data_IF_744707754217
#
_entry.id   IF_744707754217
#
_cell.length_a   1.000
_cell.length_b   1.000
_cell.length_c   1.000
_cell.angle_alpha   90.00
_cell.angle_beta   90.00
_cell.angle_gamma   90.00
#
_symmetry.space_group_name_H-M   'P 1'
#
loop_
_entity.id
_entity.type
_entity.pdbx_description
1 polymer ?
#
# COMPACT_ATOMS: atom_id res chain seq x y z
N UNK A 1 -66.69 37.58 -5.85
CA UNK A 1 -65.82 36.44 -5.68
C UNK A 1 -64.64 36.10 -6.23
N UNK A 2 -64.29 36.78 -7.17
CA UNK A 2 -63.04 37.06 -7.81
C UNK A 2 -61.65 37.14 -7.35
N UNK A 3 -61.58 38.06 -6.07
CA UNK A 3 -60.72 38.88 -5.64
C UNK A 3 -60.56 37.57 -4.49
N UNK A 4 -60.99 36.56 -3.87
CA UNK A 4 -60.87 35.29 -2.82
C UNK A 4 -60.06 34.28 -3.73
N UNK A 5 -59.97 34.70 -4.80
CA UNK A 5 -59.74 32.69 -5.48
C UNK A 5 -58.18 33.27 -5.73
N UNK A 6 -57.73 34.73 -6.18
CA UNK A 6 -56.58 35.38 -6.07
C UNK A 6 -55.41 35.79 -5.49
N UNK A 7 -56.06 35.37 -3.97
CA UNK A 7 -55.15 35.68 -2.49
C UNK A 7 -55.08 34.36 -2.09
N UNK A 8 -56.40 33.10 -2.38
CA UNK A 8 -55.93 31.82 -2.13
C UNK A 8 -55.12 31.09 -2.70
N UNK A 9 -54.84 31.08 -4.54
CA UNK A 9 -53.98 30.86 -5.50
C UNK A 9 -52.57 31.33 -5.23
N UNK A 10 -52.35 32.46 -4.48
CA UNK A 10 -50.90 33.35 -4.19
C UNK A 10 -50.68 32.57 -3.02
N UNK A 11 -51.72 32.18 -2.01
CA UNK A 11 -51.23 31.32 -1.01
C UNK A 11 -50.51 30.19 -1.24
N UNK A 12 -51.69 29.30 -1.35
CA UNK A 12 -51.24 28.00 -2.19
C UNK A 12 -50.18 28.10 -2.74
N UNK A 13 -49.34 28.97 -3.95
CA UNK A 13 -48.56 28.97 -4.56
C UNK A 13 -47.40 29.06 -3.90
N UNK A 14 -47.42 30.12 -2.73
CA UNK A 14 -46.18 30.08 -1.80
C UNK A 14 -46.07 29.18 -0.34
N UNK A 15 -47.45 28.63 -0.29
CA UNK A 15 -47.37 27.16 0.77
C UNK A 15 -46.23 25.80 -0.41
N UNK A 16 -47.12 25.82 -1.26
CA UNK A 16 -46.43 24.53 -2.63
C UNK A 16 -44.53 25.05 -2.47
N UNK A 17 -44.99 26.32 -3.03
CA UNK A 17 -43.04 26.74 -3.17
C UNK A 17 -42.22 26.65 -1.84
N UNK A 18 -42.91 26.99 -0.98
CA UNK A 18 -42.00 26.68 0.40
C UNK A 18 -42.09 24.79 1.03
N UNK A 19 -43.22 24.09 0.24
CA UNK A 19 -42.95 22.80 1.17
C UNK A 19 -41.96 22.01 0.16
N UNK A 20 -41.80 22.41 -1.66
CA UNK A 20 -40.70 22.16 -2.27
C UNK A 20 -39.42 22.60 -2.25
N UNK A 21 -38.98 23.68 -1.59
CA UNK A 21 -37.95 23.92 -0.91
C UNK A 21 -37.35 23.38 -0.14
N UNK A 22 -38.21 23.15 1.15
CA UNK A 22 -37.80 22.38 2.48
C UNK A 22 -37.83 21.06 1.91
N UNK A 23 -38.30 20.23 1.51
CA UNK A 23 -38.18 18.75 0.44
C UNK A 23 -36.62 18.81 -0.11
N UNK A 24 -36.77 20.04 -0.74
CA UNK A 24 -35.23 19.40 -1.99
C UNK A 24 -34.26 19.40 -0.81
N UNK A 25 -34.41 20.40 0.12
CA UNK A 25 -32.92 21.03 1.34
C UNK A 25 -32.75 19.91 1.75
N UNK A 26 -34.33 18.98 2.78
CA UNK A 26 -34.00 18.01 3.60
C UNK A 26 -33.11 16.83 2.58
N UNK A 27 -33.59 16.68 1.66
CA UNK A 27 -33.11 15.17 0.59
C UNK A 27 -32.05 15.86 -0.03
N UNK A 28 -31.30 16.55 -0.56
CA UNK A 28 -29.87 17.47 -0.37
C UNK A 28 -29.10 17.17 1.19
N UNK A 29 -29.71 17.47 2.04
CA UNK A 29 -28.88 17.10 3.71
C UNK A 29 -28.64 15.62 3.55
N UNK A 30 -30.02 14.48 3.85
CA UNK A 30 -29.59 13.75 3.92
C UNK A 30 -28.80 12.95 2.71
N UNK A 31 -28.38 13.41 1.37
CA UNK A 31 -27.85 12.74 0.52
C UNK A 31 -26.18 13.22 0.39
N UNK A 32 -26.27 14.19 1.61
CA UNK A 32 -24.76 15.08 1.80
C UNK A 32 -24.44 13.71 2.97
N UNK A 33 -24.99 13.62 3.87
CA UNK A 33 -25.10 12.51 4.87
C UNK A 33 -24.68 11.21 4.47
N UNK A 34 -25.46 10.63 3.53
CA UNK A 34 -24.96 9.51 3.04
C UNK A 34 -23.46 9.05 2.42
N UNK A 35 -23.46 10.60 1.76
CA UNK A 35 -22.21 10.40 0.96
C UNK A 35 -20.54 10.61 2.41
N UNK A 36 -21.11 11.00 3.28
CA UNK A 36 -20.13 11.57 4.66
C UNK A 36 -19.99 9.78 5.38
N UNK A 37 -21.15 9.24 5.46
CA UNK A 37 -21.55 7.75 5.74
C UNK A 37 -20.25 7.12 4.96
N UNK A 38 -20.64 7.04 3.64
CA UNK A 38 -19.68 6.00 2.84
C UNK A 38 -18.34 6.35 2.95
N UNK A 39 -17.75 7.42 3.11
CA UNK A 39 -16.27 7.86 3.32
C UNK A 39 -15.97 7.32 4.77
N UNK A 40 -16.85 7.68 5.73
CA UNK A 40 -16.46 7.07 7.06
C UNK A 40 -16.01 6.06 7.15
N UNK A 41 -17.45 4.87 6.41
CA UNK A 41 -17.06 3.78 6.36
C UNK A 41 -16.44 3.11 5.55
N UNK A 42 -15.61 3.47 4.63
CA UNK A 42 -14.28 3.64 3.77
C UNK A 42 -12.93 3.64 5.21
N UNK A 43 -12.99 4.73 5.56
CA UNK A 43 -12.21 4.96 6.65
C UNK A 43 -11.83 3.83 7.95
N UNK A 44 -13.19 3.67 8.21
CA UNK A 44 -13.24 2.94 9.27
C UNK A 44 -12.34 1.58 8.42
N UNK A 45 -13.11 1.18 7.54
CA UNK A 45 -12.53 -0.43 6.82
C UNK A 45 -10.81 -0.47 7.04
N UNK A 46 -10.42 0.85 6.49
CA UNK A 46 -8.88 0.88 6.34
C UNK A 46 -8.20 1.37 7.63
N UNK A 47 -8.96 1.72 9.22
CA UNK A 47 -8.11 1.69 9.82
C UNK A 47 -8.92 0.26 10.86
N UNK A 48 -9.89 -0.52 10.20
CA UNK A 48 -9.64 -1.94 10.82
C UNK A 48 -8.61 -2.42 10.45
N UNK A 49 -7.78 -2.48 9.11
CA UNK A 49 -7.08 -3.16 8.05
C UNK A 49 -5.81 -2.69 8.33
N UNK A 50 -4.95 -1.83 8.95
CA UNK A 50 -4.74 -1.14 9.63
C UNK A 50 -3.91 -1.37 11.12
N UNK A 51 -4.97 -1.38 12.08
CA UNK A 51 -5.30 -1.47 13.74
C UNK A 51 -5.18 -3.39 13.07
N UNK A 52 -5.27 -3.93 12.25
CA UNK A 52 -4.80 -5.86 12.69
C UNK A 52 -3.78 -5.71 12.02
N UNK A 53 -2.76 -5.11 11.31
CA UNK A 53 -1.94 -4.84 11.21
C UNK A 53 -0.84 -5.01 12.17
N UNK A 54 -1.24 -4.01 13.33
CA UNK A 54 -0.47 -3.74 14.36
C UNK A 54 -0.34 -4.49 15.06
N UNK A 55 -1.67 -4.81 15.31
CA UNK A 55 -1.63 -6.09 15.89
C UNK A 55 -1.61 -7.33 16.24
N UNK A 56 -1.14 -7.58 14.99
CA UNK A 56 -0.60 -8.69 14.56
C UNK A 56 1.10 -8.84 14.56
N UNK A 57 2.20 -7.54 15.16
CA UNK A 57 2.93 -7.41 15.22
C UNK A 57 2.76 -7.07 17.17
N UNK A 58 3.69 -8.41 17.55
CA UNK A 58 3.74 -8.54 18.86
C UNK A 58 4.02 -7.68 19.76
N UNK A 59 3.21 -6.77 20.46
CA UNK A 59 3.85 -5.61 21.18
C UNK A 59 5.40 -6.50 21.71
N UNK A 60 6.18 -5.84 21.56
CA UNK A 60 8.08 -5.92 22.39
C UNK A 60 8.85 -6.88 22.62
N UNK A 61 8.84 -7.23 20.90
CA UNK A 61 9.69 -8.53 20.55
C UNK A 61 9.90 -7.18 19.76
N UNK A 62 11.34 -7.31 18.72
CA UNK A 62 12.41 -6.66 18.40
C UNK A 62 12.69 -7.27 16.55
N UNK A 63 11.45 -7.76 16.37
CA UNK A 63 11.29 -8.56 15.29
C UNK A 63 9.77 -8.21 14.50
N UNK A 64 9.59 -7.33 14.49
CA UNK A 64 8.58 -6.50 13.53
C UNK A 64 8.93 -6.68 12.12
N UNK A 65 9.89 -6.32 11.77
CA UNK A 65 9.51 -6.74 10.20
C UNK A 65 10.62 -8.17 9.64
N UNK A 66 9.52 -9.10 9.55
CA UNK A 66 9.46 -10.57 9.00
C UNK A 66 8.89 -10.69 7.30
N UNK A 67 8.92 -11.55 6.85
CA UNK A 67 9.00 -11.89 5.69
C UNK A 67 6.98 -12.22 5.82
N UNK A 68 6.64 -13.22 6.45
CA UNK A 68 5.19 -12.81 7.13
C UNK A 68 4.77 -12.09 8.10
N UNK A 69 5.30 -10.61 8.19
CA UNK A 69 4.69 -9.42 8.46
C UNK A 69 4.40 -8.74 6.83
N UNK A 70 5.44 -8.76 5.56
CA UNK A 70 5.24 -8.05 4.53
C UNK A 70 3.92 -8.89 4.12
N UNK A 71 3.31 -10.15 4.13
CA UNK A 71 2.79 -10.97 3.94
C UNK A 71 0.98 -10.16 4.18
N UNK A 72 1.06 -9.81 5.25
CA UNK A 72 0.05 -9.42 5.92
C UNK A 72 -0.33 -7.89 5.06
N UNK A 73 0.93 -7.27 4.76
CA UNK A 73 0.74 -5.94 4.17
C UNK A 73 0.20 -6.18 2.88
N UNK A 74 0.76 -7.23 1.93
CA UNK A 74 0.10 -7.23 0.48
C UNK A 74 -1.44 -7.70 0.74
N UNK A 75 -2.26 -8.99 1.75
CA UNK A 75 -3.42 -8.85 2.19
C UNK A 75 -3.97 -7.25 2.35
N UNK A 76 -3.32 -6.22 3.30
CA UNK A 76 -4.16 -5.68 3.06
C UNK A 76 -4.65 -4.60 2.10
N UNK A 77 -3.58 -4.36 1.36
CA UNK A 77 -3.99 -3.71 0.05
C UNK A 77 -4.86 -3.77 -1.01
N UNK A 78 -5.54 -5.42 -1.23
CA UNK A 78 -6.76 -5.59 -1.95
C UNK A 78 -8.35 -5.27 -0.66
N UNK A 79 -8.36 -5.63 0.49
CA UNK A 79 -9.00 -5.29 1.45
C UNK A 79 -9.40 -3.69 1.24
N UNK A 80 -8.69 -2.82 1.20
CA UNK A 80 -8.37 -1.35 0.88
C UNK A 80 -8.86 -1.00 -0.14
N UNK A 81 -8.92 -1.57 -1.70
CA UNK A 81 -9.04 -1.26 -3.27
C UNK A 81 -10.58 -2.03 -2.44
N UNK A 82 -11.03 -3.05 -2.18
CA UNK A 82 -12.07 -3.30 -2.14
C UNK A 82 -13.29 -2.84 -1.44
N UNK A 83 -12.55 -1.71 -0.49
CA UNK A 83 -13.30 -1.02 0.61
C UNK A 83 -13.81 0.24 -0.60
N UNK A 84 -12.51 0.59 -1.20
CA UNK A 84 -12.64 1.57 -1.65
C UNK A 84 -13.89 1.66 -2.97
N UNK A 85 -13.91 0.65 -3.99
CA UNK A 85 -14.68 -0.11 -4.69
C UNK A 85 -15.90 -0.23 -4.48
N UNK A 86 -16.40 -0.57 -3.21
CA UNK A 86 -17.84 -0.14 -2.40
C UNK A 86 -18.12 1.22 -2.66
N UNK A 87 -16.83 2.27 -1.95
CA UNK A 87 -17.61 3.08 -1.87
C UNK A 87 -18.23 4.07 -2.93
N UNK A 88 -17.30 3.90 -3.90
CA UNK A 88 -17.32 4.14 -5.26
C UNK A 88 -19.10 3.47 -5.60
N UNK A 89 -19.06 2.42 -5.83
CA UNK A 89 -20.47 2.17 -5.94
C UNK A 89 -21.48 2.70 -4.91
N UNK A 90 -21.21 2.66 -3.70
CA UNK A 90 -22.67 3.34 -2.89
C UNK A 90 -22.98 4.90 -2.86
N UNK A 91 -21.63 5.59 -3.13
CA UNK A 91 -22.10 6.62 -3.49
C UNK A 91 -22.78 6.92 -5.45
N UNK A 92 -23.01 6.01 -5.89
CA UNK A 92 -23.32 6.32 -7.16
C UNK A 92 -22.27 6.71 -8.19
N UNK A 93 -21.07 6.99 -8.15
CA UNK A 93 -19.88 7.73 -8.87
C UNK A 93 -18.84 6.56 -9.47
N UNK A 94 -19.44 5.66 -10.37
CA UNK A 94 -18.33 4.64 -10.97
C UNK A 94 -17.17 5.42 -11.72
N UNK A 95 -15.94 5.03 -11.90
CA UNK A 95 -14.85 5.21 -12.50
C UNK A 95 -15.63 6.11 -14.04
N UNK A 96 -15.98 5.30 -14.95
CA UNK A 96 -16.45 6.08 -15.90
C UNK A 96 -17.30 7.43 -15.81
N UNK A 97 -17.51 7.90 -14.57
CA UNK A 97 -18.22 9.59 -14.45
C UNK A 97 -17.25 10.21 -13.93
N UNK A 98 -16.08 9.55 -13.40
CA UNK A 98 -14.76 10.47 -13.23
C UNK A 98 -14.20 11.62 -14.14
N UNK A 99 -13.66 12.60 -13.43
CA UNK A 99 -13.70 13.97 -14.45
C UNK A 99 -11.94 13.00 -15.07
N UNK A 100 -11.24 13.58 -15.69
CA UNK A 100 -10.15 13.95 -16.65
C UNK A 100 -8.65 14.02 -15.98
N UNK A 101 -9.53 14.98 -14.74
CA UNK A 101 -8.42 15.29 -13.63
C UNK A 101 -8.22 14.09 -13.04
N UNK A 102 -9.47 13.17 -12.35
CA UNK A 102 -9.73 12.33 -11.63
C UNK A 102 -8.94 10.80 -11.88
N UNK A 103 -9.50 10.85 -12.92
CA UNK A 103 -8.47 10.07 -14.09
C UNK A 103 -7.52 10.10 -14.19
N UNK A 104 -6.85 10.66 -14.49
CA UNK A 104 -5.20 11.06 -14.84
C UNK A 104 -4.67 10.68 -13.21
N UNK A 105 -5.25 11.24 -12.09
CA UNK A 105 -4.79 11.18 -10.90
C UNK A 105 -4.76 9.70 -10.56
N UNK A 106 -5.86 8.66 -10.90
CA UNK A 106 -5.72 7.13 -10.29
C UNK A 106 -4.74 6.61 -11.43
N UNK A 107 -4.66 7.02 -12.95
CA UNK A 107 -3.78 6.58 -13.93
C UNK A 107 -2.20 6.70 -13.19
N UNK A 108 -1.94 7.67 -12.88
CA UNK A 108 -0.69 8.10 -12.44
C UNK A 108 0.06 7.38 -10.97
N UNK A 109 -1.77 7.38 -10.00
CA UNK A 109 -1.10 6.31 -8.97
C UNK A 109 -0.65 4.73 -9.57
N UNK A 110 -1.61 4.20 -9.96
CA UNK A 110 -1.32 2.68 -10.31
C UNK A 110 -0.22 2.79 -11.30
N UNK A 111 -0.02 3.48 -12.22
CA UNK A 111 1.27 2.70 -12.65
C UNK A 111 2.96 3.22 -11.53
N UNK A 112 2.68 4.35 -10.74
CA UNK A 112 3.79 4.21 -9.69
C UNK A 112 3.87 3.11 -8.75
N UNK A 113 2.45 2.69 -8.77
CA UNK A 113 2.11 1.50 -7.45
C UNK A 113 3.14 0.21 -8.39
N UNK A 114 2.90 0.37 -9.46
CA UNK A 114 3.82 -1.12 -10.68
C UNK A 114 5.27 -1.37 -10.56
N UNK A 115 5.52 0.14 -10.99
CA UNK A 115 6.93 0.69 -10.76
C UNK A 115 7.35 -0.06 -9.55
N UNK A 116 6.43 0.17 -8.33
CA UNK A 116 6.84 -0.19 -6.94
C UNK A 116 7.19 -1.90 -6.86
N UNK A 117 5.90 -2.44 -7.53
CA UNK A 117 6.10 -3.57 -7.63
C UNK A 117 7.19 -4.36 -8.26
N UNK A 118 7.27 -4.24 -9.62
CA UNK A 118 8.52 -4.73 -10.24
C UNK A 118 10.08 -3.96 -9.25
N UNK A 119 10.03 -3.51 -8.69
CA UNK A 119 11.44 -2.82 -7.60
C UNK A 119 11.23 -3.77 -6.28
N UNK A 120 10.00 -4.04 -6.06
CA UNK A 120 9.81 -5.38 -4.94
C UNK A 120 10.47 -6.90 -5.65
N UNK A 121 9.39 -6.92 -7.04
CA UNK A 121 9.90 -8.54 -7.53
C UNK A 121 11.45 -8.34 -7.80
N UNK A 122 12.63 -7.70 -8.17
CA UNK A 122 13.48 -7.35 -8.36
C UNK A 122 14.14 -7.23 -7.02
N UNK A 123 13.90 -6.96 -5.51
CA UNK A 123 14.31 -7.22 -4.59
C UNK A 123 14.14 -8.82 -4.11
N UNK A 124 12.98 -8.94 -4.26
CA UNK A 124 13.12 -10.60 -3.71
C UNK A 124 13.95 -11.67 -5.05
N UNK A 125 14.37 -11.14 -5.93
CA UNK A 125 15.05 -11.67 -7.05
C UNK A 125 16.61 -11.64 -6.59
N UNK A 126 17.26 -10.16 -6.17
CA UNK A 126 18.26 -10.40 -5.41
C UNK A 126 18.77 -11.14 -4.08
N UNK A 127 17.14 -11.54 -3.38
CA UNK A 127 17.52 -12.08 -2.27
C UNK A 127 17.76 -13.64 -2.13
N UNK A 128 16.77 -13.67 -3.55
CA UNK A 128 17.11 -15.13 -4.23
C UNK A 128 18.29 -15.62 -4.81
N UNK A 129 19.03 -14.61 -4.95
CA UNK A 129 20.98 -14.58 -6.04
C UNK A 129 21.18 -15.06 -4.49
N UNK A 130 21.58 -14.13 -3.30
CA UNK A 130 22.03 -14.26 -2.11
C UNK A 130 22.06 -15.38 -1.38
N UNK A 131 20.60 -16.24 -1.14
CA UNK A 131 20.32 -17.59 -0.96
C UNK A 131 21.35 -18.46 -1.81
N UNK A 132 21.50 -18.01 -3.09
CA UNK A 132 22.11 -19.29 -3.79
C UNK A 132 23.47 -19.08 -3.65
N UNK A 133 23.89 -17.74 -3.87
CA UNK A 133 25.33 -17.61 -3.12
C UNK A 133 25.73 -18.30 -1.75
N UNK A 134 24.94 -18.14 -0.66
CA UNK A 134 25.11 -19.03 0.64
C UNK A 134 24.67 -20.51 0.50
N UNK A 135 24.35 -21.15 -0.33
CA UNK A 135 23.87 -22.46 -0.49
C UNK A 135 25.33 -23.01 -1.12
N UNK A 136 25.62 -22.22 -1.96
CA UNK A 136 26.94 -22.87 -2.49
C UNK A 136 28.36 -22.43 -2.01
N UNK A 137 28.18 -21.40 -0.79
CA UNK A 137 29.02 -21.45 0.36
C UNK A 137 29.37 -23.14 1.34
N UNK A 138 28.14 -23.16 1.54
CA UNK A 138 27.24 -24.42 2.28
C UNK A 138 28.10 -25.35 1.11
N UNK A 139 28.27 -25.91 0.66
CA UNK A 139 28.50 -26.98 -0.71
C UNK A 139 29.78 -26.95 -0.87
N UNK A 140 30.72 -25.68 -0.50
CA UNK A 140 32.38 -26.13 -0.31
C UNK A 140 32.66 -26.10 1.18
N UNK A 141 31.87 -26.65 2.14
CA UNK A 141 32.08 -26.75 3.75
C UNK A 141 33.43 -28.32 3.65
N UNK A 142 33.44 -29.15 3.06
CA UNK A 142 33.73 -30.61 2.62
C UNK A 142 34.86 -30.44 1.76
N UNK A 143 34.99 -30.07 1.01
CA UNK A 143 35.60 -29.31 -0.22
C UNK A 143 37.16 -28.43 0.16
N UNK A 144 36.46 -27.57 0.33
CA UNK A 144 37.23 -26.26 0.18
C UNK A 144 36.88 -25.36 1.46
N UNK A 145 37.07 -25.82 2.49
CA UNK A 145 36.69 -24.95 4.00
C UNK A 145 36.89 -23.56 3.94
N UNK A 146 38.20 -23.49 3.75
CA UNK A 146 38.96 -21.90 3.54
C UNK A 146 37.78 -20.91 2.29
N UNK A 147 37.85 -21.31 1.56
CA UNK A 147 36.80 -20.63 0.53
C UNK A 147 35.21 -20.69 1.17
N UNK A 148 34.69 -21.72 1.75
CA UNK A 148 33.64 -22.23 2.56
C UNK A 148 33.18 -20.58 3.78
N UNK A 149 34.11 -20.69 4.37
CA UNK A 149 34.82 -19.85 5.79
C UNK A 149 34.04 -17.88 4.98
N UNK A 150 35.04 -17.83 4.19
CA UNK A 150 35.14 -16.46 3.61
C UNK A 150 33.80 -16.45 2.86
N UNK A 151 33.34 -17.18 2.23
CA UNK A 151 31.92 -16.58 1.18
C UNK A 151 30.94 -16.61 2.42
N UNK A 152 30.70 -17.31 3.71
CA UNK A 152 29.69 -17.78 4.72
C UNK A 152 29.75 -16.28 5.72
N UNK A 153 31.60 -15.67 6.02
CA UNK A 153 31.29 -14.36 6.29
C UNK A 153 31.10 -13.50 5.71
N UNK A 154 31.28 -13.16 4.51
CA UNK A 154 30.41 -12.23 3.05
C UNK A 154 29.37 -12.27 3.21
N UNK A 155 28.50 -12.98 3.85
CA UNK A 155 26.76 -12.26 4.27
C UNK A 155 25.81 -12.17 3.39
N UNK A 156 25.01 -11.73 4.01
CA UNK A 156 23.86 -11.47 3.19
C UNK A 156 23.84 -10.44 2.46
N UNK A 157 24.07 -10.10 1.71
CA UNK A 157 24.26 -8.06 0.77
C UNK A 157 23.08 -8.78 -0.22
N UNK A 158 22.24 -7.34 0.18
CA UNK A 158 21.14 -6.97 -0.63
C UNK A 158 21.81 -5.94 -0.93
N UNK A 159 22.45 -5.34 -2.21
CA UNK A 159 22.30 -4.20 -3.03
C UNK A 159 20.41 -3.61 -3.18
N UNK A 160 20.70 -2.43 -2.38
CA UNK A 160 19.39 -1.54 -3.48
C UNK A 160 19.66 -1.39 -4.92
N UNK A 161 18.48 -2.02 -5.13
CA UNK A 161 18.76 -1.59 -6.61
C UNK A 161 17.51 -0.28 -7.18
N UNK A 162 16.83 0.45 -6.20
CA UNK A 162 16.11 1.07 -6.30
C UNK A 162 16.79 2.42 -7.29
N UNK A 163 17.10 2.66 -8.92
CA UNK A 163 17.31 3.05 -9.28
C UNK A 163 16.89 4.73 -9.91
N UNK A 164 15.93 4.94 -9.47
CA UNK A 164 15.12 5.91 -9.51
C UNK A 164 14.47 6.55 -8.12
N UNK A 165 14.69 7.73 -8.66
CA UNK A 165 14.39 8.80 -7.09
C UNK A 165 12.45 8.85 -7.10
N UNK A 166 11.73 8.52 -6.34
CA UNK A 166 10.38 8.32 -6.72
C UNK A 166 9.97 9.83 -6.38
N UNK A 167 9.88 10.64 -7.32
CA UNK A 167 9.31 11.45 -7.52
C UNK A 167 7.84 12.14 -7.54
N UNK A 168 7.07 12.32 -6.46
CA UNK A 168 5.57 12.30 -6.61
C UNK A 168 5.24 13.30 -7.73
N UNK A 169 4.19 13.08 -8.63
CA UNK A 169 3.88 14.25 -9.63
C UNK A 169 3.18 15.04 -8.54
N UNK A 170 3.12 16.29 -8.48
CA UNK A 170 3.31 17.76 -8.14
C UNK A 170 1.46 18.12 -8.55
N UNK A 171 0.99 17.97 -7.46
CA UNK A 171 -0.94 18.10 -7.13
C UNK A 171 -0.57 19.66 -7.20
N UNK A 172 -1.09 19.95 -8.83
CA UNK A 172 -1.67 21.91 -9.10
C UNK A 172 -2.73 21.54 -8.16
N UNK A 173 -2.99 22.22 -7.01
CA UNK A 173 -3.69 23.05 -6.54
C UNK A 173 -4.99 23.58 -7.44
N UNK A 174 -6.24 23.26 -8.38
CA UNK A 174 -6.70 24.29 -8.41
C UNK A 174 -7.47 24.59 -7.22
N UNK A 175 -7.55 26.02 -7.61
CA UNK A 175 -8.23 27.35 -6.99
C UNK A 175 -9.41 26.94 -7.16
N UNK A 176 -10.32 26.82 -6.09
CA UNK A 176 -11.63 26.88 -6.63
C UNK A 176 -12.12 28.23 -6.54
N UNK A 177 -12.28 28.94 -7.51
CA UNK A 177 -13.16 29.93 -7.82
C UNK A 177 -14.60 30.04 -7.63
N UNK A 178 -15.35 30.41 -6.39
CA UNK A 178 -16.80 30.73 -6.38
C UNK A 178 -17.71 30.71 -7.71
N UNK A 179 -18.66 30.01 -8.74
CA UNK A 179 -19.46 30.62 -9.14
C UNK A 179 -20.23 29.79 -8.62
N UNK A 180 -21.76 30.57 -8.99
CA UNK A 180 -23.03 29.95 -8.65
C UNK A 180 -23.52 29.14 -9.66
N UNK A 181 -23.33 27.71 -9.12
CA UNK A 181 -23.21 26.15 -9.69
C UNK A 181 -24.48 25.92 -9.79
N UNK A 182 -25.51 25.27 -10.39
CA UNK A 182 -26.55 24.43 -10.16
C UNK A 182 -26.54 23.37 -9.23
N UNK A 183 -27.55 23.30 -8.19
CA UNK A 183 -27.64 22.33 -7.06
C UNK A 183 -27.31 20.44 -7.71
N UNK A 184 -27.57 20.49 -8.86
CA UNK A 184 -27.03 19.05 -9.23
C UNK A 184 -25.27 19.28 -9.31
N UNK A 185 -24.83 19.93 -10.11
CA UNK A 185 -23.59 20.36 -10.50
C UNK A 185 -22.82 20.34 -9.24
N UNK A 186 -23.17 20.91 -8.02
CA UNK A 186 -22.88 21.00 -6.77
C UNK A 186 -22.96 19.62 -5.81
N UNK A 187 -23.77 18.71 -6.04
CA UNK A 187 -23.98 17.42 -5.33
C UNK A 187 -22.94 16.46 -6.30
N UNK A 188 -22.66 16.58 -7.49
CA UNK A 188 -21.61 15.98 -8.11
C UNK A 188 -20.51 16.52 -7.51
N UNK A 189 -20.04 17.76 -7.96
CA UNK A 189 -18.80 17.97 -7.02
C UNK A 189 -18.43 17.76 -5.90
N UNK A 190 -19.14 17.39 -4.88
CA UNK A 190 -19.18 16.53 -3.67
C UNK A 190 -18.68 15.01 -3.54
N UNK A 191 -19.46 14.53 -4.33
CA UNK A 191 -18.94 12.96 -4.65
C UNK A 191 -17.60 13.17 -5.20
N UNK A 192 -17.33 14.11 -6.27
CA UNK A 192 -15.71 14.14 -6.58
C UNK A 192 -14.58 14.14 -5.54
N UNK A 193 -15.38 15.21 -4.65
CA UNK A 193 -14.13 15.63 -3.23
C UNK A 193 -14.29 14.40 -2.63
N UNK A 194 -15.14 13.59 -2.26
CA UNK A 194 -15.21 12.60 -1.30
C UNK A 194 -14.45 11.47 -2.12
N UNK A 195 -14.41 11.11 -3.20
CA UNK A 195 -13.82 9.87 -4.17
C UNK A 195 -12.32 10.41 -4.00
N UNK A 196 -11.97 11.64 -3.96
CA UNK A 196 -10.94 12.31 -4.44
C UNK A 196 -9.99 12.55 -2.67
N UNK A 197 -10.65 12.46 -1.95
CA UNK A 197 -10.31 11.84 -0.03
C UNK A 197 -9.76 10.58 0.06
N UNK A 198 -10.98 9.58 -0.36
CA UNK A 198 -10.52 7.90 -0.51
C UNK A 198 -9.43 7.80 -1.15
N UNK A 199 -9.19 8.05 -2.64
CA UNK A 199 -7.92 8.02 -3.66
C UNK A 199 -7.18 8.34 -2.85
N UNK A 200 -6.72 9.30 -2.38
CA UNK A 200 -5.79 10.43 -1.77
C UNK A 200 -5.13 8.98 -0.30
N UNK A 201 -6.05 8.47 0.54
CA UNK A 201 -5.87 7.75 1.27
C UNK A 201 -5.70 6.24 1.10
N UNK A 202 -5.80 6.03 -0.21
CA UNK A 202 -5.57 4.76 -0.68
C UNK A 202 -3.80 4.78 -1.37
N UNK A 203 -4.03 5.93 -1.89
CA UNK A 203 -2.38 6.47 -2.34
C UNK A 203 -1.10 6.06 -1.29
N UNK A 204 -2.03 7.27 0.07
CA UNK A 204 -0.82 6.87 1.24
C UNK A 204 -0.66 5.80 1.61
N UNK A 205 -2.02 5.06 1.59
CA UNK A 205 -1.34 3.52 2.30
C UNK A 205 -0.76 2.48 1.03
N UNK A 206 -1.07 2.60 0.10
CA UNK A 206 -0.33 2.00 -1.22
C UNK A 206 0.91 2.44 -1.16
N UNK A 207 1.38 3.47 -0.87
CA UNK A 207 3.04 4.19 -1.22
C UNK A 207 3.29 3.38 0.11
N UNK A 208 3.01 4.03 1.34
CA UNK A 208 3.35 3.36 2.67
C UNK A 208 4.00 2.20 2.62
N UNK A 209 2.99 0.61 2.20
CA UNK A 209 2.88 -0.46 1.99
C UNK A 209 4.57 -0.89 1.52
N UNK A 210 4.45 -0.18 0.23
CA UNK A 210 5.47 -0.61 -0.68
C UNK A 210 6.86 0.19 0.08
N UNK A 211 6.80 1.42 0.41
CA UNK A 211 8.22 1.92 0.93
C UNK A 211 8.67 0.91 2.50
N UNK A 212 7.82 0.38 3.21
CA UNK A 212 8.03 -0.27 4.10
C UNK A 212 8.47 -1.93 3.59
N UNK A 213 7.54 -2.67 2.44
CA UNK A 213 8.40 -3.59 2.20
C UNK A 213 9.92 -3.21 1.12
N UNK A 214 9.72 -2.61 0.81
CA UNK A 214 11.23 -2.45 -0.01
C UNK A 214 12.71 -1.95 1.04
N UNK A 215 12.08 -1.55 1.76
CA UNK A 215 13.47 -1.07 3.13
C UNK A 215 13.22 -2.35 3.63
N UNK A 216 12.81 -3.15 4.10
CA UNK A 216 12.59 -4.57 4.51
C UNK A 216 13.77 -5.40 3.42
N UNK A 217 13.20 -5.49 2.15
CA UNK A 217 14.06 -6.51 1.32
C UNK A 217 15.19 -6.01 0.86
N UNK A 218 15.42 -4.23 0.68
CA UNK A 218 16.97 -4.20 0.46
C UNK A 218 17.89 -3.86 1.71
N UNK A 219 17.35 -4.19 2.34
CA UNK A 219 17.91 -3.31 3.88
C UNK A 219 18.59 -1.96 3.79
N UNK A 220 17.81 -1.41 3.31
CA UNK A 220 18.03 0.07 3.10
C UNK A 220 16.69 0.69 3.33
N UNK A 221 16.99 1.73 4.64
CA UNK A 221 15.83 2.59 4.85
C UNK A 221 15.22 3.41 4.11
N UNK A 222 16.20 4.17 2.89
CA UNK A 222 16.14 5.38 1.88
C UNK A 222 14.58 5.06 1.28
N UNK A 223 14.50 3.85 0.85
CA UNK A 223 13.05 3.90 -0.13
C UNK A 223 11.87 4.14 0.73
N UNK A 224 11.76 3.67 2.39
CA UNK A 224 10.97 4.21 3.00
C UNK A 224 11.03 5.58 3.30
N UNK A 225 12.28 6.17 3.68
CA UNK A 225 12.11 7.44 3.86
C UNK A 225 11.86 8.06 2.59
N UNK A 226 12.15 8.22 1.70
CA UNK A 226 11.17 9.07 -0.20
C UNK A 226 10.19 8.69 0.20
N UNK A 227 9.48 8.07 0.62
CA UNK A 227 8.12 7.67 0.51
C UNK A 227 7.30 8.28 1.79
N UNK A 228 8.14 8.36 2.73
CA UNK A 228 7.46 9.20 3.82
C UNK A 228 7.51 10.64 3.39
N UNK A 229 8.48 11.10 3.13
CA UNK A 229 8.43 12.76 2.88
C UNK A 229 8.14 12.80 1.80
N UNK A 230 7.38 12.07 0.76
CA UNK A 230 6.61 12.36 -0.43
C UNK A 230 5.15 12.91 -0.80
N UNK A 231 4.73 12.23 1.04
CA UNK A 231 3.30 12.53 1.29
C UNK A 231 2.66 13.46 2.10
N UNK A 232 3.55 14.21 2.47
CA UNK A 232 3.43 15.49 3.40
C UNK A 232 2.86 15.33 4.97
N UNK A 233 2.76 14.06 4.89
CA UNK A 233 1.99 13.73 6.10
C UNK A 233 0.52 12.83 5.77
N UNK A 234 0.06 11.64 6.84
CA UNK A 234 -1.01 10.92 6.76
C UNK A 234 -2.43 11.72 7.43
N UNK A 235 -3.08 11.62 6.38
CA UNK A 235 -4.32 11.87 7.19
C UNK A 235 -4.98 10.90 8.08
N UNK A 236 -4.71 9.82 8.15
CA UNK A 236 -5.70 8.84 8.71
C UNK A 236 -4.37 8.31 10.00
N UNK A 237 -4.78 8.15 11.42
CA UNK A 237 -4.61 8.17 12.26
C UNK A 237 -3.91 7.28 12.70
N UNK A 238 -4.77 6.18 12.18
CA UNK A 238 -4.02 4.72 12.32
C UNK A 238 -2.90 4.48 11.76
N UNK A 239 -2.65 5.04 10.20
CA UNK A 239 -1.72 4.63 10.13
C UNK A 239 -0.13 5.54 10.30
N UNK A 240 -0.35 6.77 10.92
CA UNK A 240 0.38 8.00 11.69
C UNK A 240 0.75 7.05 13.01
N UNK A 241 0.21 6.22 13.28
CA UNK A 241 0.65 5.11 14.70
C UNK A 241 1.00 4.24 14.51
N UNK A 242 0.88 3.07 13.10
CA UNK A 242 2.09 2.39 12.77
C UNK A 242 3.06 2.95 11.82
N UNK A 243 3.10 4.14 11.42
CA UNK A 243 3.80 4.78 10.49
C UNK A 243 4.91 5.10 11.87
N UNK A 244 5.04 5.27 12.91
CA UNK A 244 5.76 6.02 13.81
C UNK A 244 6.54 4.61 14.57
N UNK A 245 5.72 3.54 15.02
CA UNK A 245 6.00 2.20 15.32
C UNK A 245 7.19 1.59 13.93
N UNK A 246 7.01 1.78 13.13
CA UNK A 246 7.89 1.19 11.78
C UNK A 246 8.78 2.17 11.55
N UNK A 247 9.45 3.51 11.35
CA UNK A 247 9.85 5.06 11.54
C UNK A 247 11.15 4.07 13.02
N UNK A 248 10.52 3.93 13.96
CA UNK A 248 11.53 3.72 14.91
C UNK A 248 12.14 2.63 14.88
N UNK A 249 11.86 1.56 14.25
CA UNK A 249 12.23 0.05 13.58
C UNK A 249 13.20 -0.09 12.41
N UNK A 250 12.82 0.59 11.82
CA UNK A 250 13.70 0.77 10.59
C UNK A 250 14.79 2.34 10.69
N UNK A 251 14.57 2.88 11.61
CA UNK A 251 15.95 4.02 12.14
C UNK A 251 16.83 3.40 13.06
N UNK A 252 16.50 1.96 13.86
CA UNK A 252 17.13 1.34 14.98
C UNK A 252 18.51 1.25 14.36
N UNK A 253 19.66 1.62 14.68
CA UNK A 253 21.13 1.53 14.56
C UNK A 253 21.63 0.18 13.98
N UNK A 254 21.61 -0.78 14.69
CA UNK A 254 21.29 -2.41 14.40
C UNK A 254 20.93 -3.25 13.72
N UNK A 255 19.62 -2.92 13.53
CA UNK A 255 18.71 -3.24 12.46
C UNK A 255 18.50 -2.88 11.26
N UNK A 256 18.29 -1.40 10.97
CA UNK A 256 18.29 -0.61 9.83
C UNK A 256 17.57 -0.98 8.75
N UNK A 257 16.26 -1.47 8.82
CA UNK A 257 15.65 -2.16 8.41
C UNK A 257 15.82 -3.45 7.63
N UNK A 258 16.73 -3.94 8.28
CA UNK A 258 16.74 -5.90 7.93
C UNK A 258 16.24 -6.88 8.35
N UNK A 259 15.31 -7.78 7.11
CA UNK A 259 14.36 -8.27 7.78
C UNK A 259 14.66 -9.04 8.82
N UNK A 260 14.05 -9.67 9.76
CA UNK A 260 14.32 -11.14 11.04
C UNK A 260 15.15 -12.31 10.22
N UNK A 261 14.06 -12.50 8.99
CA UNK A 261 14.08 -13.67 8.05
C UNK A 261 16.09 -13.96 7.25
N UNK A 262 16.41 -12.63 7.27
CA UNK A 262 17.64 -12.33 6.63
C UNK A 262 18.48 -12.12 7.82
N UNK A 263 18.72 -11.91 9.06
CA UNK A 263 19.38 -11.58 10.11
C UNK A 263 19.47 -13.17 10.41
N UNK A 264 18.68 -14.23 10.45
CA UNK A 264 19.23 -15.59 10.98
C UNK A 264 19.52 -16.07 10.31
N UNK A 265 19.28 -16.17 8.96
CA UNK A 265 20.36 -16.42 8.04
C UNK A 265 22.08 -16.25 8.40
N UNK A 266 21.77 -15.01 8.63
CA UNK A 266 23.34 -14.72 8.60
C UNK A 266 24.03 -14.53 9.39
N UNK A 267 23.24 -14.60 10.65
CA UNK A 267 23.36 -15.41 12.08
C UNK A 267 23.87 -17.42 12.45
N UNK A 268 23.19 -17.84 11.24
CA UNK A 268 23.87 -19.42 11.27
C UNK A 268 24.69 -19.62 10.53
N UNK A 269 25.50 -18.69 9.23
CA UNK A 269 26.43 -18.91 8.36
C UNK A 269 27.15 -18.30 8.99
N UNK A 270 27.32 -16.95 9.97
CA UNK A 270 28.34 -16.58 11.26
C UNK A 270 28.38 -18.04 11.99
N UNK A 271 28.00 -18.44 12.38
CA UNK A 271 27.91 -20.17 13.29
C UNK A 271 28.44 -20.52 12.61
N UNK A 272 28.59 -21.00 11.80
CA UNK A 272 28.94 -22.11 11.03
C UNK A 272 30.38 -21.73 10.15
N UNK A 273 30.49 -20.53 9.86
CA UNK A 273 32.24 -20.15 9.87
C UNK A 273 32.91 -20.31 10.72
N UNK A 274 32.67 -19.74 11.93
CA UNK A 274 32.74 -20.07 13.59
C UNK A 274 33.23 -21.24 13.79
N UNK A 275 32.90 -22.47 13.79
CA UNK A 275 32.78 -23.80 14.17
C UNK A 275 33.72 -24.75 12.71
N UNK A 276 33.96 -24.16 11.85
CA UNK A 276 34.65 -24.61 10.66
C UNK A 276 36.23 -23.78 11.46
N UNK A 277 36.25 -22.63 11.65
CA UNK A 277 37.57 -22.06 12.07
C UNK A 277 38.09 -22.75 13.27
N UNK A 278 37.24 -23.54 14.56
CA UNK A 278 37.45 -23.73 15.70
C UNK A 278 37.41 -25.11 15.43
N UNK A 279 37.83 -26.22 14.35
CA UNK A 279 37.79 -27.42 14.07
C UNK A 279 36.84 -28.00 14.86
N UNK A 280 35.75 -27.85 15.10
CA UNK A 280 35.03 -28.74 15.94
C UNK A 280 34.08 -29.65 14.64
N UNK A 281 34.42 -30.55 14.17
CA UNK A 281 33.69 -31.65 13.34
C UNK A 281 32.31 -31.63 13.76
N UNK A 282 32.06 -32.33 14.93
CA UNK A 282 30.56 -32.63 14.75
C UNK A 282 30.03 -31.25 15.27
N UNK A 283 30.26 -30.34 15.55
CA UNK A 283 29.75 -28.90 15.79
C UNK A 283 29.47 -28.13 14.18
N UNK A 284 30.07 -28.19 13.86
CA UNK A 284 30.15 -27.81 12.31
C UNK A 284 29.54 -28.90 11.14
N UNK A 285 29.01 -30.01 11.29
CA UNK A 285 27.77 -30.66 11.11
C UNK A 285 26.66 -30.05 11.42
N UNK A 286 26.33 -30.27 12.58
CA UNK A 286 25.13 -29.80 12.84
C UNK A 286 24.69 -28.34 12.77
N UNK A 287 25.61 -27.24 12.52
CA UNK A 287 25.57 -25.94 12.05
C UNK A 287 25.01 -25.76 10.72
N UNK A 288 25.86 -27.04 9.68
CA UNK A 288 25.85 -26.97 8.55
C UNK A 288 24.18 -27.30 7.79
N UNK A 289 23.76 -28.50 8.47
CA UNK A 289 22.31 -28.74 8.43
C UNK A 289 21.47 -27.65 8.90
N UNK A 290 21.45 -27.00 9.52
CA UNK A 290 20.47 -25.98 10.41
C UNK A 290 20.55 -25.08 9.34
N UNK A 291 21.69 -24.48 8.93
CA UNK A 291 21.95 -23.55 7.83
C UNK A 291 20.90 -24.29 6.60
N UNK A 292 21.23 -25.17 5.87
CA UNK A 292 20.88 -25.95 4.85
C UNK A 292 19.13 -25.85 5.27
N UNK A 293 18.85 -26.18 6.39
CA UNK A 293 16.72 -26.50 6.70
C UNK A 293 16.81 -24.90 6.70
N UNK A 294 17.46 -23.72 6.99
CA UNK A 294 16.97 -22.74 7.05
C UNK A 294 16.38 -21.75 5.43
N UNK A 295 17.94 -22.35 4.56
CA UNK A 295 17.85 -22.27 3.50
C UNK A 295 16.87 -22.45 2.33
N UNK A 296 16.48 -23.54 2.66
CA UNK A 296 14.90 -24.29 2.07
C UNK A 296 13.48 -23.76 2.50
N UNK A 297 13.75 -23.51 3.90
CA UNK A 297 12.28 -22.72 4.40
C UNK A 297 12.49 -20.98 3.60
N UNK A 298 13.63 -20.20 3.61
CA UNK A 298 14.02 -19.39 2.75
C UNK A 298 13.29 -19.09 1.60
N UNK A 299 13.67 -20.24 0.82
CA UNK A 299 13.70 -20.02 -0.81
C UNK A 299 11.57 -20.08 -0.77
N UNK A 300 11.44 -21.07 0.09
CA UNK A 300 9.37 -21.38 -0.50
C UNK A 300 9.13 -20.27 0.62
N UNK A 301 9.48 -19.74 1.25
CA UNK A 301 8.71 -18.09 1.78
C UNK A 301 9.01 -17.01 0.95
N UNK A 302 10.66 -17.13 -0.06
CA UNK A 302 10.71 -16.19 -1.32
C UNK A 302 9.57 -16.20 -2.49
N UNK A 303 9.87 -17.80 -2.70
CA UNK A 303 8.97 -18.19 -4.03
C UNK A 303 6.84 -17.88 -3.82
N UNK A 304 6.74 -17.41 -2.44
CA UNK A 304 4.99 -17.65 -2.01
C UNK A 304 4.85 -15.54 -2.27
N UNK A 305 6.20 -15.10 -1.68
CA UNK A 305 6.18 -13.77 -1.69
C UNK A 305 5.74 -13.58 -2.79
N UNK A 306 6.83 -13.83 -3.93
CA UNK A 306 6.97 -13.20 -5.57
C UNK A 306 5.70 -13.86 -6.03
N UNK A 307 4.69 -14.87 -5.60
CA UNK A 307 3.64 -15.20 -6.75
C UNK A 307 2.56 -13.76 -5.75
N UNK A 308 2.43 -13.37 -4.34
CA UNK A 308 2.19 -12.67 -4.29
C UNK A 308 1.85 -11.51 -4.97
N UNK A 309 3.04 -10.53 -4.59
CA UNK A 309 3.34 -9.54 -5.58
C UNK A 309 3.25 -9.55 -7.33
N UNK A 310 3.13 -10.54 -7.90
CA UNK A 310 2.60 -11.15 -9.61
C UNK A 310 1.62 -11.02 -9.22
N UNK A 311 0.75 -11.33 -8.34
CA UNK A 311 -1.20 -11.54 -8.37
C UNK A 311 -1.60 -9.97 -7.64
N UNK A 312 -0.77 -9.55 -7.32
CA UNK A 312 -1.32 -8.07 -6.85
C UNK A 312 -0.77 -7.49 -8.18
N UNK A 313 0.19 -7.25 -8.97
CA UNK A 313 0.67 -6.73 -10.06
C UNK A 313 -0.87 -6.90 -11.39
N UNK A 314 -0.91 -8.07 -11.09
CA UNK A 314 -1.98 -8.56 -12.35
C UNK A 314 -3.83 -7.56 -11.74
N UNK A 315 -3.42 -7.86 -10.69
CA UNK A 315 -4.67 -7.05 -10.24
C UNK A 315 -5.23 -6.01 -10.89
N UNK A 316 -3.83 -4.96 -10.34
CA UNK A 316 -4.01 -3.68 -10.20
C UNK A 316 -3.69 -2.97 -12.03
N UNK A 317 -3.14 -4.05 -12.34
CA UNK A 317 -3.00 -3.98 -14.10
C UNK A 317 -4.43 -4.44 -14.60
N UNK A 318 -5.24 -5.30 -14.15
CA UNK A 318 -6.73 -5.57 -14.60
C UNK A 318 -7.66 -4.27 -14.23
N UNK A 319 -7.74 -3.81 -13.00
CA UNK A 319 -8.00 -2.21 -12.91
C UNK A 319 -7.79 -1.26 -13.65
N UNK A 320 -6.61 -1.06 -13.70
CA UNK A 320 -6.49 0.28 -14.95
C UNK A 320 -7.16 -0.08 -16.00
N UNK A 321 -6.53 -1.66 -16.67
CA UNK A 321 -7.24 -1.55 -18.02
C UNK A 321 -8.76 -1.53 -18.34
N UNK A 322 -9.62 -2.15 -17.05
CA UNK A 322 -10.64 -1.73 -16.79
C UNK A 322 -11.23 -0.49 -17.29
N UNK A 323 -10.71 0.76 -16.33
CA UNK A 323 -10.73 2.44 -16.58
C UNK A 323 -10.72 2.60 -17.75
N UNK A 324 -9.24 2.40 -18.10
CA UNK A 324 -9.15 2.82 -19.72
C UNK A 324 -10.16 2.16 -20.89
N UNK A 325 -10.35 0.73 -20.59
CA UNK A 325 -11.26 0.30 -21.46
C UNK A 325 -13.12 0.98 -21.43
N UNK A 326 -13.17 1.04 -20.47
CA UNK A 326 -14.64 2.57 -19.92
C UNK A 326 -14.33 3.50 -20.31
N UNK A 327 -13.29 4.47 -20.24
CA UNK A 327 -13.25 5.69 -21.11
C UNK A 327 -13.17 5.53 -22.65
N UNK A 328 -12.70 4.36 -23.39
CA UNK A 328 -12.76 4.51 -24.83
C UNK A 328 -14.12 4.05 -25.26
N UNK A 329 -15.06 3.17 -24.65
CA UNK A 329 -16.60 2.93 -24.80
C UNK A 329 -17.29 4.46 -24.86
N UNK A 330 -17.08 5.43 -23.47
CA UNK A 330 -17.54 6.36 -23.51
C UNK A 330 -17.21 6.90 -24.76
N UNK A 331 -16.27 7.23 -25.29
CA UNK A 331 -16.18 8.27 -26.70
C UNK A 331 -16.88 7.63 -27.73
N UNK A 332 -17.12 6.28 -28.06
CA UNK A 332 -17.53 5.34 -28.71
C UNK A 332 -19.23 5.83 -28.69
N UNK A 333 -19.59 6.30 -27.85
CA UNK A 333 -21.15 6.54 -27.63
C UNK A 333 -21.55 8.22 -27.42
N UNK A 334 -20.68 9.03 -28.02
CA UNK A 334 -20.91 10.05 -28.25
C UNK A 334 -20.85 10.86 -29.49
#
# INVERSE_FOLDING_TARGET
MVVLVERLSKIYFKLENHFHHHHHEAEAAAAEEALQASLKAFRSDVSIGLSRLLSNSKQGSSEFISISWIQQCFELLPVINKAFAKMVMEINYPMRKWEASSVEDYLNYSWSLMELLNSISSSISHLGHARLSLSHALSLVENSPSMAIERLRGGFHTKSSIKEKFKRPKNNKVEDGEKEVEEEDRFCSKKVKVVEEALMELKSIGFWVCGVILAGLSGDAKAYMEMRESEGGYSNSALKSLDSVICELIMEEEKRGVLKDVRELNDSANCLATALETGKGDSSSEKAEELKRRLEVFEMVLDNLGKEVDHLFSKLLAGRNELIDGIRRNIKTE
#
